data_IF_348879781110
#
_entry.id   IF_348879781110
#
_cell.length_a   1.000
_cell.length_b   1.000
_cell.length_c   1.000
_cell.angle_alpha   90.00
_cell.angle_beta   90.00
_cell.angle_gamma   90.00
#
_symmetry.space_group_name_H-M   'P 1'
#
loop_
_entity.id
_entity.type
_entity.pdbx_description
1 polymer ?
#
# COMPACT_ATOMS: atom_id res chain seq x y z
N UNK A 1 -23.79 -36.37 -47.32
CA UNK A 1 -23.13 -35.32 -47.78
C UNK A 1 -23.62 -34.71 -46.14
N UNK A 2 -22.77 -34.68 -44.73
CA UNK A 2 -21.64 -33.89 -45.02
C UNK A 2 -22.04 -32.56 -44.45
N UNK A 3 -22.01 -32.08 -42.85
CA UNK A 3 -21.65 -30.80 -42.37
C UNK A 3 -22.86 -30.08 -41.81
N UNK A 4 -22.61 -30.10 -40.32
CA UNK A 4 -23.24 -28.57 -39.86
C UNK A 4 -23.58 -29.41 -38.55
N UNK A 5 -22.25 -29.58 -37.58
CA UNK A 5 -22.10 -29.96 -35.88
C UNK A 5 -20.67 -29.19 -35.96
N UNK A 6 -20.39 -28.05 -36.09
CA UNK A 6 -19.39 -27.12 -35.25
C UNK A 6 -19.39 -25.73 -35.10
N UNK A 7 -20.33 -26.05 -33.90
CA UNK A 7 -20.70 -24.39 -33.82
C UNK A 7 -20.83 -23.74 -32.58
N UNK A 8 -20.51 -24.95 -31.57
CA UNK A 8 -20.94 -24.71 -29.68
C UNK A 8 -19.80 -24.70 -28.85
N UNK A 9 -18.41 -24.83 -29.34
CA UNK A 9 -17.35 -25.25 -28.79
C UNK A 9 -15.92 -23.88 -28.94
N UNK A 10 -16.73 -23.31 -28.96
CA UNK A 10 -15.77 -21.62 -29.06
C UNK A 10 -15.86 -20.47 -28.52
N UNK A 11 -16.97 -20.42 -27.15
CA UNK A 11 -17.39 -19.34 -26.33
C UNK A 11 -17.02 -20.03 -25.43
N UNK A 12 -16.39 -21.03 -24.52
CA UNK A 12 -16.26 -21.13 -23.47
C UNK A 12 -14.37 -21.04 -23.13
N UNK A 13 -14.14 -20.27 -23.94
CA UNK A 13 -12.23 -20.22 -23.79
C UNK A 13 -11.82 -18.74 -23.01
N UNK A 14 -12.82 -17.90 -23.21
CA UNK A 14 -12.66 -16.60 -23.40
C UNK A 14 -12.63 -16.36 -21.76
N UNK A 15 -13.76 -16.70 -21.11
CA UNK A 15 -13.52 -15.89 -19.17
C UNK A 15 -12.83 -16.25 -18.12
N UNK A 16 -11.36 -16.77 -17.98
CA UNK A 16 -10.44 -17.54 -17.40
C UNK A 16 -9.65 -16.48 -17.09
N UNK A 17 -8.90 -15.62 -17.31
CA UNK A 17 -8.20 -14.67 -18.30
C UNK A 17 -7.78 -13.34 -16.99
N UNK A 18 -8.75 -12.85 -16.10
CA UNK A 18 -8.81 -11.51 -15.34
C UNK A 18 -8.78 -12.01 -13.97
N UNK A 19 -8.56 -12.34 -13.60
CA UNK A 19 -8.45 -12.48 -11.91
C UNK A 19 -7.39 -13.09 -11.59
N UNK A 20 -6.20 -13.75 -11.90
CA UNK A 20 -5.01 -13.93 -11.42
C UNK A 20 -3.73 -13.35 -11.08
N UNK A 21 -4.12 -11.87 -10.89
CA UNK A 21 -3.60 -11.01 -10.42
C UNK A 21 -3.51 -10.57 -9.08
N UNK A 22 -5.12 -10.29 -9.07
CA UNK A 22 -5.78 -10.12 -7.22
C UNK A 22 -5.31 -10.93 -6.91
N UNK A 23 -4.95 -12.12 -6.80
CA UNK A 23 -4.86 -13.10 -5.96
C UNK A 23 -3.56 -12.84 -5.10
N UNK A 24 -2.69 -12.52 -6.36
CA UNK A 24 -1.11 -12.43 -5.47
C UNK A 24 -1.54 -10.73 -4.36
N UNK A 25 -2.07 -9.72 -4.95
CA UNK A 25 -2.10 -8.63 -4.09
C UNK A 25 -2.31 -8.70 -2.41
N UNK A 26 -3.10 -9.54 -2.07
CA UNK A 26 -3.28 -10.26 -1.40
C UNK A 26 -3.09 -11.58 -0.31
N UNK A 27 -1.45 -11.49 -0.80
CA UNK A 27 -0.27 -13.25 -0.71
C UNK A 27 0.29 -11.95 0.41
N UNK A 28 0.67 -12.51 1.61
CA UNK A 28 1.89 -11.96 2.61
C UNK A 28 3.31 -11.68 2.26
N UNK A 29 3.85 -12.58 1.22
CA UNK A 29 4.55 -12.50 0.51
C UNK A 29 4.88 -11.06 0.01
N UNK A 30 3.84 -10.73 -0.45
CA UNK A 30 2.99 -9.01 -2.02
C UNK A 30 3.06 -8.26 -0.71
N UNK A 31 1.91 -8.58 0.35
CA UNK A 31 2.07 -7.23 1.31
C UNK A 31 3.48 -6.77 1.81
N UNK A 32 4.27 -7.56 2.46
CA UNK A 32 5.83 -7.43 3.09
C UNK A 32 6.79 -6.86 1.93
N UNK A 33 6.26 -6.51 0.70
CA UNK A 33 7.11 -5.90 -0.08
C UNK A 33 6.98 -4.36 0.44
N UNK A 34 5.49 -4.32 0.82
CA UNK A 34 5.46 -2.49 1.37
C UNK A 34 6.20 -2.38 2.60
N UNK A 35 6.87 -1.48 3.06
CA UNK A 35 7.65 -1.39 4.17
C UNK A 35 7.05 -0.88 5.55
N UNK A 36 6.12 0.11 5.44
CA UNK A 36 4.42 0.24 6.18
C UNK A 36 3.74 -0.67 6.32
N UNK A 37 3.81 -1.60 5.90
CA UNK A 37 2.41 -3.07 6.24
C UNK A 37 4.13 -4.15 6.91
N UNK A 38 5.27 -4.19 6.44
CA UNK A 38 5.86 -5.24 6.93
C UNK A 38 6.47 -4.60 8.23
N UNK A 39 6.95 -3.20 8.83
CA UNK A 39 7.19 -3.24 9.96
C UNK A 39 6.10 -3.62 10.91
N UNK A 40 4.60 -2.91 10.88
CA UNK A 40 3.31 -3.47 11.71
C UNK A 40 3.13 -4.74 11.71
N UNK A 41 3.29 -5.55 10.55
CA UNK A 41 2.89 -7.20 10.36
C UNK A 41 4.15 -7.32 11.74
N UNK A 42 5.49 -6.95 11.48
CA UNK A 42 6.67 -7.80 11.91
C UNK A 42 6.64 -7.33 13.70
N UNK A 43 6.07 -6.33 13.81
CA UNK A 43 6.00 -5.87 15.22
C UNK A 43 5.10 -6.57 15.87
N UNK A 44 3.84 -6.51 15.33
CA UNK A 44 2.68 -7.40 15.77
C UNK A 44 2.78 -9.14 16.11
N UNK A 45 3.73 -9.46 15.22
CA UNK A 45 3.67 -10.44 15.36
C UNK A 45 5.04 -11.01 16.15
N UNK A 46 5.99 -9.94 16.54
CA UNK A 46 6.83 -10.17 17.82
C UNK A 46 6.15 -9.79 18.91
N UNK A 47 5.40 -9.11 19.33
CA UNK A 47 3.97 -8.77 20.44
C UNK A 47 3.18 -9.95 20.63
N UNK A 48 2.71 -10.56 19.77
CA UNK A 48 1.97 -11.72 20.19
C UNK A 48 2.97 -12.60 20.50
N UNK A 49 4.26 -12.80 20.59
CA UNK A 49 5.30 -14.06 20.72
C UNK A 49 5.72 -13.94 22.10
N UNK A 50 5.98 -12.62 22.33
CA UNK A 50 6.21 -11.88 23.97
C UNK A 50 4.56 -11.86 24.78
N UNK A 51 3.62 -11.65 24.22
CA UNK A 51 2.50 -12.11 25.31
C UNK A 51 2.01 -13.22 25.74
N UNK A 52 2.48 -14.30 24.93
CA UNK A 52 2.20 -15.20 25.00
C UNK A 52 3.56 -15.78 27.02
N UNK A 53 4.50 -15.11 26.98
CA UNK A 53 5.70 -14.92 28.11
C UNK A 53 5.28 -14.60 29.03
N UNK A 54 4.28 -13.03 28.70
CA UNK A 54 4.02 -11.94 30.08
C UNK A 54 2.93 -12.58 30.56
N UNK A 55 2.30 -13.35 29.80
CA UNK A 55 0.75 -13.84 30.35
C UNK A 55 0.65 -15.27 30.99
N UNK A 56 2.26 -15.90 30.97
CA UNK A 56 2.63 -17.40 30.94
C UNK A 56 1.93 -18.62 30.62
N UNK A 57 1.39 -18.48 29.17
CA UNK A 57 0.36 -19.34 28.72
C UNK A 57 1.03 -20.32 28.70
N UNK A 58 0.17 -21.76 29.07
CA UNK A 58 0.62 -23.13 29.48
C UNK A 58 1.19 -23.76 27.68
N UNK A 59 1.33 -22.98 26.75
CA UNK A 59 2.21 -23.22 25.85
C UNK A 59 4.11 -23.06 26.09
N UNK A 60 4.04 -21.79 26.90
CA UNK A 60 5.36 -21.86 27.08
C UNK A 60 6.24 -22.76 27.83
N UNK A 61 5.27 -23.72 28.42
CA UNK A 61 6.15 -24.39 29.32
C UNK A 61 6.45 -25.73 28.50
N UNK A 62 6.27 -26.13 27.43
CA UNK A 62 6.80 -27.10 26.22
C UNK A 62 8.10 -26.45 25.21
N UNK A 63 9.04 -27.18 25.86
CA UNK A 63 10.42 -26.45 25.39
C UNK A 63 10.35 -26.46 24.03
N UNK A 64 9.76 -27.09 23.09
CA UNK A 64 10.12 -27.29 21.41
C UNK A 64 8.54 -26.24 21.40
N UNK A 65 7.60 -25.82 21.73
CA UNK A 65 6.87 -24.67 21.29
C UNK A 65 7.44 -23.15 21.81
N UNK A 66 8.47 -23.34 23.27
CA UNK A 66 9.08 -21.94 23.07
C UNK A 66 10.65 -22.11 22.07
N UNK A 67 10.89 -22.96 21.66
CA UNK A 67 11.93 -22.64 20.57
C UNK A 67 11.51 -22.06 19.16
N UNK A 68 10.25 -22.86 18.94
CA UNK A 68 9.62 -21.98 17.93
C UNK A 68 8.95 -20.55 18.15
N UNK A 69 8.91 -20.02 19.05
CA UNK A 69 8.23 -18.52 20.01
C UNK A 69 9.68 -17.72 20.02
N UNK A 70 10.86 -18.32 20.02
CA UNK A 70 11.86 -17.19 20.25
C UNK A 70 12.42 -17.35 19.31
N UNK A 71 12.87 -18.63 17.84
CA UNK A 71 12.91 -18.25 16.08
C UNK A 71 12.28 -17.74 16.00
N UNK A 72 10.85 -17.08 16.02
CA UNK A 72 9.81 -16.42 15.50
C UNK A 72 10.29 -14.95 15.45
N UNK A 73 10.44 -15.04 17.14
CA UNK A 73 10.81 -13.40 17.47
C UNK A 73 11.58 -12.61 16.92
N UNK A 74 12.92 -13.82 17.01
CA UNK A 74 13.97 -13.54 15.76
C UNK A 74 14.03 -13.16 13.89
N UNK A 75 13.46 -13.91 13.92
CA UNK A 75 12.49 -13.63 12.45
C UNK A 75 12.54 -12.76 12.08
N UNK A 76 11.06 -12.61 12.97
CA UNK A 76 10.17 -11.22 12.99
C UNK A 76 10.89 -9.70 13.17
N UNK A 77 11.86 -10.15 14.22
CA UNK A 77 12.70 -8.69 14.72
C UNK A 77 13.56 -7.98 13.43
N UNK A 78 13.95 -9.11 13.00
CA UNK A 78 14.83 -8.73 11.55
C UNK A 78 14.29 -8.28 10.28
N UNK A 79 12.90 -8.79 10.32
CA UNK A 79 12.55 -7.93 8.96
C UNK A 79 11.59 -6.15 10.01
N UNK A 80 11.12 -6.13 10.93
CA UNK A 80 11.03 -5.22 11.74
C UNK A 80 12.07 -4.19 10.99
N UNK A 81 13.56 -4.34 11.81
CA UNK A 81 14.61 -3.56 11.63
C UNK A 81 14.67 -3.05 9.99
N UNK A 82 14.75 -4.45 9.12
CA UNK A 82 14.81 -4.16 7.60
C UNK A 82 14.01 -3.23 7.22
N UNK A 83 12.56 -3.08 7.82
CA UNK A 83 11.36 -2.64 7.21
C UNK A 83 11.49 -1.01 7.66
N UNK A 84 12.21 -0.82 8.91
CA UNK A 84 12.62 0.84 9.38
C UNK A 84 13.61 1.53 8.22
N UNK A 85 14.60 0.54 8.13
CA UNK A 85 15.77 1.24 7.72
C UNK A 85 15.50 1.46 5.96
N UNK A 86 14.28 0.27 5.35
CA UNK A 86 13.48 1.18 3.91
C UNK A 86 12.62 1.69 4.11
N UNK A 87 12.29 2.45 5.15
CA UNK A 87 11.25 3.58 5.45
C UNK A 87 12.07 4.44 5.53
N UNK A 88 13.42 4.48 6.53
CA UNK A 88 14.17 5.91 6.27
C UNK A 88 14.88 5.95 4.87
N UNK A 89 14.98 5.17 3.55
CA UNK A 89 15.27 5.98 2.43
C UNK A 89 14.27 6.84 1.69
N UNK A 90 12.85 6.32 2.12
CA UNK A 90 11.67 6.95 0.84
C UNK A 90 11.14 8.36 2.01
N UNK A 91 10.77 9.08 1.30
CA UNK A 91 9.37 10.11 1.80
C UNK A 91 8.54 9.36 2.12
N UNK A 92 8.32 9.89 3.73
CA UNK A 92 6.66 9.67 4.31
C UNK A 92 6.40 10.86 4.62
N UNK A 93 4.60 10.52 4.43
CA UNK A 93 3.56 11.32 4.86
C UNK A 93 2.69 11.60 5.74
N UNK A 94 1.73 12.00 6.29
CA UNK A 94 0.06 11.65 6.25
C UNK A 94 -0.63 12.52 5.69
N UNK A 95 -1.87 11.65 5.30
CA UNK A 95 -3.07 12.56 5.16
C UNK A 95 -3.34 13.41 5.63
N UNK A 96 -3.71 14.88 5.38
CA UNK A 96 -4.61 15.71 5.89
C UNK A 96 -5.91 15.54 4.97
N UNK A 97 -6.98 15.42 5.77
CA UNK A 97 -8.27 15.26 4.91
C UNK A 97 -8.33 17.08 4.29
N UNK A 98 -9.06 16.79 3.40
CA UNK A 98 -9.62 18.34 3.04
C UNK A 98 -11.27 18.76 2.70
N UNK A 99 -11.83 17.59 1.78
CA UNK A 99 -13.35 17.78 1.57
C UNK A 99 -14.14 16.31 2.11
N UNK A 100 -13.31 15.41 2.10
CA UNK A 100 -13.77 14.37 2.85
C UNK A 100 -13.06 13.53 3.58
N UNK A 101 -13.31 12.73 4.64
CA UNK A 101 -12.20 12.06 5.45
C UNK A 101 -11.30 11.13 4.32
N UNK A 102 -10.41 11.50 4.73
CA UNK A 102 -8.67 10.68 4.40
C UNK A 102 -7.67 10.43 5.45
N UNK A 103 -7.29 9.66 5.77
CA UNK A 103 -6.11 9.37 6.58
C UNK A 103 -5.14 8.24 6.58
N UNK A 104 -4.14 8.21 7.27
CA UNK A 104 -3.21 6.91 6.86
C UNK A 104 -1.85 7.48 6.62
N UNK A 105 -0.84 7.03 6.76
CA UNK A 105 0.66 6.68 5.97
C UNK A 105 0.49 6.94 4.80
N UNK A 106 1.53 7.20 4.42
CA UNK A 106 2.21 6.88 2.96
C UNK A 106 3.62 6.95 2.71
N UNK A 107 3.92 6.25 2.06
CA UNK A 107 5.76 5.95 1.87
C UNK A 107 5.88 5.96 -0.17
N UNK A 108 6.91 7.20 -0.30
CA UNK A 108 7.10 7.24 -1.70
C UNK A 108 8.79 6.80 -1.33
N UNK A 109 8.78 5.40 -2.19
CA UNK A 109 10.56 4.94 -2.04
C UNK A 109 10.89 4.36 -3.63
N UNK A 110 11.53 4.30 -4.05
CA UNK A 110 12.06 4.05 -5.30
C UNK A 110 11.16 4.84 -6.53
N UNK A 111 10.40 3.68 -6.82
CA UNK A 111 9.79 3.72 -8.13
C UNK A 111 8.25 3.30 -7.42
N UNK A 112 8.12 3.48 -6.26
CA UNK A 112 6.98 2.76 -5.84
C UNK A 112 5.95 4.23 -4.90
N UNK A 113 4.69 4.06 -4.50
CA UNK A 113 4.10 4.73 -3.54
C UNK A 113 3.39 3.49 -2.64
N UNK A 114 3.57 3.47 -1.34
CA UNK A 114 3.40 2.84 -0.75
C UNK A 114 2.39 3.58 0.32
N UNK A 115 0.62 2.58 0.55
CA UNK A 115 -0.43 3.26 1.48
C UNK A 115 0.29 2.63 2.72
N UNK A 116 -0.40 2.98 3.97
CA UNK A 116 -0.02 2.11 5.67
C UNK A 116 -1.33 0.93 5.55
N UNK A 117 -1.04 0.37 6.62
CA UNK A 117 -2.12 -1.18 6.41
C UNK A 117 -3.17 0.08 7.25
N UNK A 118 -3.28 0.96 7.60
CA UNK A 118 -4.34 1.69 8.08
C UNK A 118 -4.96 3.10 7.45
N UNK A 119 -4.92 2.94 6.43
CA UNK A 119 -4.75 3.93 5.26
C UNK A 119 -6.56 3.85 5.35
N UNK A 120 -7.29 4.58 5.27
CA UNK A 120 -8.79 4.63 4.80
C UNK A 120 -9.35 6.25 4.34
N UNK A 121 -10.11 6.18 3.39
CA UNK A 121 -11.24 7.61 3.13
C UNK A 121 -12.81 6.75 2.87
N UNK A 122 -13.20 8.27 3.17
CA UNK A 122 -14.09 8.57 2.28
C UNK A 122 -14.46 7.44 0.56
N UNK A 123 -15.42 6.82 0.33
CA UNK A 123 -15.39 6.24 -1.19
C UNK A 123 -15.80 7.53 -1.99
N UNK A 124 -15.63 7.57 -3.46
CA UNK A 124 -15.89 8.43 -4.31
C UNK A 124 -16.18 7.88 -5.71
N UNK A 125 -16.92 8.45 -6.30
CA UNK A 125 -17.27 7.85 -7.58
C UNK A 125 -16.03 7.53 -8.61
N UNK A 126 -15.02 8.24 -9.03
CA UNK A 126 -13.42 8.18 -9.39
C UNK A 126 -12.40 8.66 -8.54
N UNK A 127 -11.84 7.76 -7.92
CA UNK A 127 -10.86 8.08 -6.92
C UNK A 127 -9.31 7.96 -7.49
N UNK A 128 -8.71 8.73 -7.63
CA UNK A 128 -7.45 8.72 -7.72
C UNK A 128 -6.26 9.35 -7.32
N UNK A 129 -4.87 8.27 -7.24
CA UNK A 129 -4.04 9.19 -6.38
C UNK A 129 -3.35 9.92 -7.57
N UNK A 130 -2.43 11.48 -7.26
CA UNK A 130 -1.51 12.53 -7.79
C UNK A 130 -0.47 12.81 -7.32
N UNK A 131 0.77 12.50 -7.82
CA UNK A 131 1.77 13.12 -7.17
C UNK A 131 2.14 14.54 -7.61
N UNK A 132 2.26 15.47 -7.14
CA UNK A 132 2.60 16.55 -7.47
C UNK A 132 3.76 17.37 -7.09
N UNK A 133 4.39 18.32 -7.44
CA UNK A 133 5.83 18.88 -7.14
C UNK A 133 4.85 20.34 -5.86
N UNK A 134 4.01 20.40 -6.08
CA UNK A 134 2.97 21.19 -5.47
C UNK A 134 3.57 21.10 -3.71
N UNK A 135 3.23 22.31 -3.12
CA UNK A 135 3.46 21.63 -1.27
C UNK A 135 2.23 21.19 -1.04
N UNK A 136 1.53 21.92 -1.26
CA UNK A 136 -0.04 22.60 -1.03
C UNK A 136 -1.38 22.44 -1.95
N UNK A 137 -1.56 21.36 -2.22
CA UNK A 137 -2.86 21.51 -3.53
C UNK A 137 -3.80 21.94 -3.95
N UNK A 138 -4.25 23.16 -2.36
CA UNK A 138 -4.98 24.01 -1.90
C UNK A 138 -4.69 25.31 -2.64
N UNK A 139 -3.80 25.28 -2.67
CA UNK A 139 -3.36 26.70 -3.10
C UNK A 139 -2.94 26.95 -4.36
N UNK A 140 -3.44 26.05 -5.78
CA UNK A 140 -3.63 26.13 -6.92
C UNK A 140 -4.75 25.37 -7.87
N UNK A 141 -5.07 25.66 -8.53
CA UNK A 141 -5.89 24.88 -9.62
C UNK A 141 -5.91 23.06 -9.60
N UNK A 142 -6.23 21.91 -9.42
CA UNK A 142 -5.78 20.93 -9.15
C UNK A 142 -6.74 20.39 -10.26
N UNK A 143 -6.03 18.93 -11.10
CA UNK A 143 -4.94 18.86 -11.18
C UNK A 143 -4.10 19.81 -11.40
N UNK A 144 -2.53 20.35 -11.21
CA UNK A 144 -2.17 21.44 -11.82
C UNK A 144 -1.15 20.90 -12.79
N UNK A 145 0.22 21.77 -13.46
CA UNK A 145 0.96 20.79 -14.36
C UNK A 145 1.84 20.04 -14.32
N UNK A 146 2.38 20.00 -13.03
CA UNK A 146 2.98 18.88 -12.19
C UNK A 146 2.41 17.38 -12.06
N UNK A 147 1.36 17.56 -12.03
CA UNK A 147 0.82 16.45 -11.29
C UNK A 147 0.64 15.31 -12.37
N UNK A 148 0.98 14.08 -12.19
CA UNK A 148 1.12 12.60 -12.31
C UNK A 148 -0.05 12.02 -11.34
N UNK A 149 -0.95 11.48 -12.73
CA UNK A 149 -1.70 10.25 -12.27
C UNK A 149 -1.40 9.26 -12.35
N UNK A 150 -1.16 8.50 -10.80
CA UNK A 150 -0.68 7.16 -10.62
C UNK A 150 -1.58 5.79 -11.21
N UNK A 151 -3.34 6.62 -11.21
CA UNK A 151 -4.32 5.69 -11.45
C UNK A 151 -5.39 5.77 -10.18
N UNK A 152 -6.49 4.81 -10.77
CA UNK A 152 -7.73 4.69 -9.38
C UNK A 152 -7.11 4.03 -8.33
N UNK A 153 -7.72 4.83 -7.51
CA UNK A 153 -7.50 3.93 -5.96
C UNK A 153 -8.37 2.78 -5.81
N UNK A 154 -7.41 1.73 -5.53
CA UNK A 154 -7.87 -0.11 -5.65
C UNK A 154 -9.08 0.17 -4.60
N UNK A 155 -8.83 0.34 -3.46
CA UNK A 155 -9.42 0.28 -1.91
C UNK A 155 -9.22 1.59 -1.28
N UNK A 156 -10.55 1.98 -0.59
CA UNK A 156 -10.74 3.09 0.26
C UNK A 156 -10.24 2.43 1.40
N UNK A 157 -9.72 1.47 1.53
CA UNK A 157 -9.39 0.82 3.04
C UNK A 157 -8.36 -0.30 2.54
N UNK A 158 -7.32 -0.05 4.03
CA UNK A 158 -6.17 -0.58 4.23
C UNK A 158 -4.61 -0.28 2.79
N UNK A 159 -3.98 -1.08 2.80
CA UNK A 159 -2.73 -1.53 2.25
C UNK A 159 -2.79 -1.07 0.82
N UNK A 160 -2.24 -0.33 -0.60
CA UNK A 160 -1.87 -0.10 -1.43
C UNK A 160 -0.59 0.11 -2.06
N UNK A 161 -0.31 0.33 -3.33
CA UNK A 161 1.02 0.36 -3.88
C UNK A 161 0.74 0.60 -5.19
N UNK A 162 1.03 1.88 -5.60
CA UNK A 162 1.02 2.13 -6.75
C UNK A 162 2.64 2.55 -7.81
N UNK A 163 2.93 2.21 -8.71
CA UNK A 163 4.00 2.45 -9.36
C UNK A 163 3.73 3.81 -9.75
N UNK A 164 5.68 4.14 -9.84
CA UNK A 164 5.88 5.54 -10.05
C UNK A 164 6.69 5.42 -11.59
N UNK A 165 6.22 5.60 -12.81
CA UNK A 165 7.02 5.47 -13.37
C UNK A 165 7.05 6.86 -14.09
N UNK A 166 8.36 7.21 -14.79
CA UNK A 166 8.66 8.51 -15.89
C UNK A 166 9.25 9.83 -15.08
N UNK A 167 9.53 9.40 -13.63
CA UNK A 167 9.75 10.86 -12.97
C UNK A 167 11.46 10.80 -12.99
N UNK A 168 11.69 11.81 -13.87
CA UNK A 168 13.18 11.86 -13.71
C UNK A 168 14.09 12.55 -12.54
N UNK A 169 12.88 13.34 -11.64
CA UNK A 169 13.89 14.14 -9.95
C UNK A 169 12.72 13.80 -9.02
N UNK A 170 12.70 12.30 -8.60
CA UNK A 170 12.14 12.15 -7.40
C UNK A 170 11.51 12.96 -6.56
N UNK A 171 12.34 13.87 -6.34
CA UNK A 171 13.03 14.68 -4.91
C UNK A 171 12.15 16.12 -5.43
N UNK A 172 11.58 16.68 -6.43
CA UNK A 172 10.91 17.23 -6.52
C UNK A 172 9.42 17.13 -6.04
N UNK A 173 8.66 15.82 -6.11
CA UNK A 173 7.36 15.65 -5.68
C UNK A 173 7.76 16.42 -3.99
N UNK A 174 6.59 16.45 -3.78
CA UNK A 174 6.24 17.15 -2.64
C UNK A 174 4.72 16.85 -2.04
N UNK A 175 3.76 16.64 -2.61
CA UNK A 175 2.34 15.65 -2.62
C UNK A 175 2.18 14.91 -2.90
N UNK A 176 1.27 13.35 -2.18
CA UNK A 176 0.37 12.76 -3.24
C UNK A 176 -0.63 13.33 -2.58
N UNK A 177 -1.86 13.26 -3.38
CA UNK A 177 -3.20 14.10 -3.37
C UNK A 177 -4.41 12.66 -3.82
N UNK A 178 -5.09 12.61 -3.03
CA UNK A 178 -6.37 11.98 -3.18
C UNK A 178 -7.57 13.09 -3.70
N UNK A 179 -7.85 12.88 -5.00
CA UNK A 179 -8.49 13.59 -6.26
C UNK A 179 -9.83 12.91 -6.72
N UNK A 180 -10.96 13.23 -6.60
CA UNK A 180 -12.07 12.51 -7.35
C UNK A 180 -11.94 12.84 -8.80
N UNK A 181 -11.98 12.91 -9.83
CA UNK A 181 -12.11 12.92 -11.52
C UNK A 181 -13.12 12.94 -11.90
N UNK A 182 -14.30 12.59 -11.41
CA UNK A 182 -16.20 12.40 -11.68
C UNK A 182 -16.38 14.04 -11.24
N UNK A 183 -16.37 13.89 -9.60
CA UNK A 183 -16.94 15.26 -9.32
C UNK A 183 -15.58 16.44 -9.40
N UNK A 184 -14.64 16.58 -9.54
CA UNK A 184 -13.59 17.25 -9.67
C UNK A 184 -13.46 17.63 -8.11
N UNK A 185 -12.74 17.34 -7.23
CA UNK A 185 -12.66 17.49 -6.28
C UNK A 185 -11.14 16.86 -5.24
N UNK A 186 -10.63 17.54 -4.13
CA UNK A 186 -9.72 17.28 -3.53
C UNK A 186 -10.18 16.57 -2.41
N UNK A 187 -10.43 15.01 -1.80
CA UNK A 187 -10.96 14.49 -1.11
C UNK A 187 -9.53 15.14 0.62
N UNK A 188 -8.31 14.57 0.21
CA UNK A 188 -6.71 14.62 1.07
C UNK A 188 -5.74 14.74 0.25
N UNK A 189 -4.89 14.84 0.89
CA UNK A 189 -3.31 15.06 0.69
C UNK A 189 -2.52 14.75 1.48
N UNK A 190 -1.23 14.14 1.43
CA UNK A 190 0.15 13.28 2.46
C UNK A 190 1.09 14.69 1.82
N UNK A 191 1.70 15.69 2.51
CA UNK A 191 2.82 16.05 2.14
C UNK A 191 4.28 15.32 2.31
N UNK A 192 4.65 14.97 1.28
CA UNK A 192 5.70 13.34 0.91
C UNK A 192 6.78 14.66 1.38
N UNK A 193 7.64 14.39 2.74
CA UNK A 193 8.87 15.21 2.78
C UNK A 193 9.93 14.50 2.05
N UNK A 194 10.78 15.27 1.13
CA UNK A 194 12.06 14.77 0.54
C UNK A 194 12.90 14.17 1.54
N UNK A 195 13.66 13.53 1.24
CA UNK A 195 14.60 13.41 2.19
C UNK A 195 15.82 13.86 1.94
N UNK A 196 16.67 14.87 2.39
CA UNK A 196 17.28 15.62 1.98
C UNK A 196 18.90 14.04 2.20
N UNK A 197 19.59 13.74 1.24
CA UNK A 197 20.48 13.17 1.54
C UNK A 197 21.66 13.86 0.82
#
# INVERSE_FOLDING_TARGET
MKKTIIASMALLALTACQNANTSKEQELSYLLENPLFAERYSESMVDTMVELEIYEDPIIKDEAKMKIIDKTKESWLKVAQKARVDQRKGSKGSFTPITEFTAGEVLYSGNSLFLAPDFASAPGPSLHFYLSTVVDPRDVEFPDESAIDLGLMRSNLGTGRYEVVGIEEPIKYRSLVLFDTELERLYGFAQISPLYK
#
